data_IF_015776779231
#
_entry.id   IF_015776779231
#
_cell.length_a   1.000
_cell.length_b   1.000
_cell.length_c   1.000
_cell.angle_alpha   90.00
_cell.angle_beta   90.00
_cell.angle_gamma   90.00
#
_symmetry.space_group_name_H-M   'P 1'
#
loop_
_entity.id
_entity.type
_entity.pdbx_description
1 polymer ?
#
# COMPACT_ATOMS: atom_id res chain seq x y z
N UNK A 1 7.31 -13.23 1.58
CA UNK A 1 6.09 -12.87 0.85
C UNK A 1 5.04 -12.19 2.22
N UNK A 2 4.47 -12.55 2.69
CA UNK A 2 3.36 -11.85 3.59
C UNK A 2 4.16 -10.37 4.26
N UNK A 3 5.70 -10.74 4.96
CA UNK A 3 5.87 -9.02 5.37
C UNK A 3 5.96 -7.80 4.28
N UNK A 4 6.56 -8.90 2.76
CA UNK A 4 6.57 -7.67 1.92
C UNK A 4 5.23 -7.57 1.16
N UNK A 5 4.32 -8.37 1.16
CA UNK A 5 2.65 -7.50 0.90
C UNK A 5 2.12 -6.10 2.40
N UNK A 6 2.59 -7.01 3.44
CA UNK A 6 2.44 -5.70 4.35
C UNK A 6 3.32 -4.21 3.89
N UNK A 7 4.37 -4.30 3.48
CA UNK A 7 5.13 -3.53 2.96
C UNK A 7 4.50 -2.58 1.90
N UNK A 8 4.01 -3.64 0.50
CA UNK A 8 3.03 -3.13 -0.38
C UNK A 8 1.72 -2.34 -0.36
N UNK A 9 1.28 -3.06 0.77
CA UNK A 9 0.07 -2.35 1.23
C UNK A 9 0.44 -0.83 1.71
N UNK A 10 1.48 -1.08 2.56
CA UNK A 10 2.09 0.53 3.05
C UNK A 10 1.95 1.21 1.96
N UNK A 11 3.42 1.59 1.13
CA UNK A 11 3.23 2.18 0.10
C UNK A 11 1.86 2.35 -0.71
N UNK A 12 1.58 1.61 -1.02
CA UNK A 12 0.13 2.05 -1.96
C UNK A 12 -0.90 3.55 -1.18
N UNK A 13 -0.93 2.57 0.46
CA UNK A 13 -1.76 3.58 1.32
C UNK A 13 -1.04 5.09 1.08
N UNK A 14 0.44 5.29 0.91
CA UNK A 14 1.35 6.29 1.41
C UNK A 14 1.15 7.62 0.12
N UNK A 15 1.06 6.35 -0.95
CA UNK A 15 1.03 6.76 -2.51
C UNK A 15 -0.36 7.55 -2.24
N UNK A 16 -1.47 6.77 -2.21
CA UNK A 16 -3.07 7.63 -1.75
C UNK A 16 -2.52 8.70 -1.04
N UNK A 17 -2.14 8.78 -0.11
CA UNK A 17 -2.24 9.97 0.97
C UNK A 17 -1.48 11.05 0.03
N UNK A 18 -0.28 10.84 -0.43
CA UNK A 18 0.68 11.95 -0.77
C UNK A 18 0.23 12.42 -2.16
N UNK A 19 -0.99 11.62 -2.99
CA UNK A 19 -1.52 12.40 -3.92
C UNK A 19 -2.74 13.38 -3.71
N UNK A 20 -3.61 12.89 -2.29
CA UNK A 20 -4.15 13.84 -1.29
C UNK A 20 -3.74 15.42 -1.41
N UNK A 21 -2.39 15.57 -0.94
CA UNK A 21 -1.62 16.95 -0.87
C UNK A 21 -1.30 17.10 -2.07
N UNK A 22 -0.83 16.67 -3.40
CA UNK A 22 -0.27 17.00 -4.94
C UNK A 22 -1.14 17.96 -5.15
N UNK A 23 -1.05 18.91 -5.79
CA UNK A 23 -2.05 20.31 -6.41
C UNK A 23 -1.48 20.04 -8.38
N UNK A 24 -0.29 19.90 -8.68
CA UNK A 24 0.45 19.80 -9.76
C UNK A 24 0.14 18.48 -10.54
N UNK A 25 0.17 18.08 -11.87
CA UNK A 25 0.15 16.62 -12.64
C UNK A 25 1.37 16.20 -12.66
N UNK A 26 1.93 16.83 -13.03
CA UNK A 26 3.77 15.74 -13.07
C UNK A 26 4.04 15.06 -11.76
N UNK A 27 3.90 16.58 -10.89
CA UNK A 27 3.88 15.53 -9.37
C UNK A 27 3.26 14.39 -9.02
N UNK A 28 1.90 14.90 -9.36
CA UNK A 28 1.53 13.31 -9.21
C UNK A 28 1.85 11.83 -9.99
N UNK A 29 2.46 12.27 -11.24
CA UNK A 29 2.92 10.88 -12.43
C UNK A 29 4.18 10.62 -11.30
N UNK A 30 5.39 11.86 -11.22
CA UNK A 30 6.29 10.93 -10.43
C UNK A 30 6.12 10.63 -9.36
N UNK A 31 5.51 10.77 -8.52
CA UNK A 31 4.96 10.10 -7.09
C UNK A 31 4.67 8.66 -7.41
N UNK A 32 3.53 8.76 -8.35
CA UNK A 32 3.01 7.18 -8.55
C UNK A 32 3.91 6.51 -9.42
N UNK A 33 5.01 7.12 -10.36
CA UNK A 33 6.13 6.41 -10.83
C UNK A 33 7.26 6.17 -9.74
N UNK A 34 7.46 6.81 -8.56
CA UNK A 34 8.42 6.23 -7.88
C UNK A 34 7.75 5.24 -7.04
N UNK A 35 6.92 5.44 -6.30
CA UNK A 35 6.45 4.05 -5.50
C UNK A 35 5.86 3.03 -6.45
N UNK A 36 4.97 3.16 -7.24
CA UNK A 36 4.55 1.87 -8.34
C UNK A 36 6.28 1.02 -8.57
N UNK A 37 7.05 1.98 -9.07
CA UNK A 37 8.57 1.71 -9.50
C UNK A 37 9.38 0.95 -8.11
N UNK A 38 9.59 1.60 -7.01
CA UNK A 38 9.68 0.51 -5.66
C UNK A 38 8.88 -0.77 -5.34
N UNK A 39 7.93 -0.50 -5.86
CA UNK A 39 7.12 -2.12 -5.28
C UNK A 39 7.82 -3.08 -6.38
N UNK A 40 7.93 -2.54 -7.74
CA UNK A 40 8.09 -3.43 -9.14
C UNK A 40 9.42 -4.34 -8.68
N UNK A 41 10.44 -3.45 -8.62
CA UNK A 41 11.84 -3.59 -8.20
C UNK A 41 12.37 -4.43 -6.83
N UNK A 42 11.82 -4.14 -6.41
CA UNK A 42 11.35 -5.23 -5.08
C UNK A 42 10.83 -6.00 -5.08
N UNK A 43 9.80 -6.59 -6.09
CA UNK A 43 9.22 -7.88 -6.01
C UNK A 43 8.42 -7.93 -5.19
N UNK A 44 7.64 -6.88 -4.46
CA UNK A 44 6.78 -6.56 -3.51
C UNK A 44 5.61 -7.36 -3.85
N UNK A 45 4.67 -8.52 -3.31
CA UNK A 45 3.32 -8.83 -3.67
C UNK A 45 2.70 -8.01 -3.25
N UNK A 46 1.94 -7.54 -4.24
CA UNK A 46 1.57 -6.16 -4.53
C UNK A 46 -0.14 -6.94 -5.30
N UNK A 47 -1.12 -7.16 -4.48
CA UNK A 47 -2.50 -8.10 -5.31
C UNK A 47 -2.80 -7.77 -6.58
N UNK A 48 -2.73 -6.48 -7.00
CA UNK A 48 -3.32 -6.16 -8.55
C UNK A 48 -2.00 -6.56 -9.38
N UNK A 49 -0.48 -6.10 -9.17
CA UNK A 49 0.14 -5.88 -10.22
C UNK A 49 0.68 -7.36 -10.57
N UNK A 50 1.09 -8.43 -9.02
CA UNK A 50 1.14 -9.78 -8.88
C UNK A 50 0.67 -10.60 -9.87
N UNK A 51 -0.57 -10.42 -9.15
CA UNK A 51 -1.51 -11.31 -9.86
C UNK A 51 -2.11 -11.19 -11.24
N UNK A 52 -1.93 -9.71 -11.63
CA UNK A 52 -1.76 -9.58 -13.69
C UNK A 52 -0.55 -10.66 -14.06
N UNK A 53 0.67 -10.60 -13.44
CA UNK A 53 1.77 -11.17 -14.14
C UNK A 53 1.51 -12.97 -13.61
N UNK A 54 1.00 -13.21 -12.73
CA UNK A 54 0.62 -14.96 -12.39
C UNK A 54 -0.50 -15.38 -13.54
N UNK A 55 -1.35 -14.36 -13.16
CA UNK A 55 -2.87 -14.88 -13.99
C UNK A 55 -2.32 -15.21 -16.01
N UNK A 56 -1.20 -13.98 -16.09
CA UNK A 56 -0.39 -13.65 -17.69
C UNK A 56 0.67 -14.77 -17.50
N UNK A 57 1.25 -15.36 -16.38
CA UNK A 57 1.96 -16.73 -16.63
C UNK A 57 1.31 -17.86 -16.77
N UNK A 58 0.46 -18.48 -16.25
CA UNK A 58 -1.26 -19.20 -16.38
C UNK A 58 -1.65 -19.45 -17.64
N UNK A 59 -1.69 -18.55 -18.02
CA UNK A 59 -2.03 -18.01 -19.47
C UNK A 59 -1.05 -18.54 -20.52
N UNK A 60 0.34 -18.41 -20.24
CA UNK A 60 1.13 -18.82 -20.98
C UNK A 60 1.85 -19.99 -21.02
N UNK A 61 0.86 -20.70 -20.05
CA UNK A 61 1.09 -22.11 -19.35
C UNK A 61 2.23 -22.39 -18.92
N UNK A 62 2.81 -21.81 -17.73
CA UNK A 62 3.64 -21.86 -16.56
C UNK A 62 2.28 -23.00 -15.71
N UNK A 63 3.39 -24.02 -15.07
CA UNK A 63 2.95 -24.59 -14.13
C UNK A 63 2.94 -24.05 -12.99
N UNK A 64 1.14 -23.75 -12.83
CA UNK A 64 1.25 -23.02 -11.80
C UNK A 64 -0.30 -23.73 -11.16
N UNK A 65 -0.93 -24.21 -9.92
CA UNK A 65 -2.08 -25.02 -9.93
C UNK A 65 -3.47 -23.30 -9.19
N UNK A 66 -4.33 -23.74 -9.62
CA UNK A 66 -5.49 -23.05 -8.84
C UNK A 66 -5.39 -22.78 -7.57
N UNK A 67 -4.96 -23.75 -6.97
CA UNK A 67 -4.57 -23.77 -5.68
C UNK A 67 -3.55 -22.88 -4.67
N UNK A 68 -2.55 -22.71 -5.60
CA UNK A 68 -1.58 -22.15 -5.32
C UNK A 68 -1.75 -20.62 -5.49
N UNK A 69 -2.51 -20.64 -6.74
CA UNK A 69 -2.58 -18.88 -7.20
C UNK A 69 -4.06 -18.25 -5.85
N UNK A 70 -4.73 -19.31 -5.52
CA UNK A 70 -5.54 -18.85 -4.50
C UNK A 70 -4.71 -18.20 -3.17
N UNK A 71 -4.22 -19.58 -2.87
CA UNK A 71 -3.08 -19.43 -1.89
C UNK A 71 -2.39 -17.81 -1.72
N UNK A 72 -2.33 -17.46 -3.11
CA UNK A 72 -1.33 -16.49 -3.26
C UNK A 72 -2.44 -14.92 -3.18
N UNK A 73 -3.70 -15.21 -3.90
CA UNK A 73 -4.17 -13.91 -3.72
C UNK A 73 -4.92 -13.64 -2.53
N UNK A 74 -5.06 -14.99 -1.06
CA UNK A 74 -5.63 -14.76 -0.37
C UNK A 74 -4.64 -14.23 0.94
N UNK A 75 -3.14 -14.71 1.08
CA UNK A 75 -2.23 -14.78 1.76
C UNK A 75 -1.81 -12.60 1.27
N UNK A 76 -1.70 -12.77 -0.22
CA UNK A 76 -1.28 -11.54 -0.76
C UNK A 76 -2.14 -9.96 0.07
N UNK A 77 -3.17 -10.46 0.01
CA UNK A 77 -4.72 -9.84 -0.03
C UNK A 77 -4.52 -8.90 1.10
N UNK A 78 -4.97 -10.09 2.31
CA UNK A 78 -4.50 -10.34 3.70
C UNK A 78 -3.41 -9.21 4.05
N UNK A 79 -2.17 -9.33 3.80
CA UNK A 79 -1.04 -8.70 3.94
C UNK A 79 -1.36 -7.05 3.50
N UNK A 80 -1.58 -6.56 2.44
CA UNK A 80 -1.75 -5.49 2.17
C UNK A 80 -2.49 -4.79 3.03
N UNK A 81 -4.03 -5.57 2.95
CA UNK A 81 -4.95 -4.55 3.58
C UNK A 81 -4.43 -4.53 4.95
N UNK A 82 -3.07 -5.32 6.01
CA UNK A 82 -2.78 -4.96 6.97
C UNK A 82 -1.87 -3.74 7.12
N UNK A 83 -1.12 -3.58 6.23
CA UNK A 83 -0.20 -2.94 5.79
C UNK A 83 -0.78 -1.56 5.60
N UNK A 84 -1.85 -1.00 4.69
CA UNK A 84 -2.43 -0.03 4.60
C UNK A 84 -3.60 0.39 5.87
N UNK A 85 -3.78 -0.47 6.24
CA UNK A 85 -4.66 -0.25 7.72
C UNK A 85 -3.77 0.49 8.90
N UNK A 86 -2.70 -0.42 9.04
CA UNK A 86 -1.92 -0.14 9.53
C UNK A 86 -1.08 1.72 9.37
N UNK A 87 -1.11 1.86 8.40
CA UNK A 87 -0.45 3.11 8.02
C UNK A 87 -1.36 4.05 8.08
N UNK A 88 -2.34 4.36 7.72
CA UNK A 88 -3.99 5.12 7.89
C UNK A 88 -4.13 5.26 9.49
N UNK A 89 -4.00 4.34 10.08
CA UNK A 89 -4.21 4.05 11.93
C UNK A 89 -3.42 5.10 12.28
N UNK A 90 -1.79 4.87 11.95
CA UNK A 90 -0.84 5.51 12.37
C UNK A 90 -1.06 6.86 12.09
N UNK A 91 -1.26 7.41 10.93
CA UNK A 91 -1.14 8.43 10.44
C UNK A 91 -2.57 9.54 11.40
N UNK A 92 -3.62 8.60 11.65
CA UNK A 92 -4.78 9.34 12.10
C UNK A 92 -4.32 9.58 13.41
N UNK A 93 -4.30 8.60 14.00
CA UNK A 93 -3.72 8.32 15.72
C UNK A 93 -2.32 9.62 15.60
N UNK A 94 -1.50 10.62 14.87
CA UNK A 94 -0.78 10.99 15.27
C UNK A 94 -1.46 12.33 14.98
N UNK A 95 -2.74 12.49 14.41
CA UNK A 95 -3.70 14.08 14.15
C UNK A 95 -4.22 14.06 15.31
N UNK A 96 -5.36 12.95 15.68
CA UNK A 96 -5.81 12.99 16.72
C UNK A 96 -5.68 13.53 18.17
N UNK A 97 -3.85 12.96 18.80
CA UNK A 97 -3.19 13.03 19.93
C UNK A 97 -2.46 14.44 19.75
N UNK A 98 -1.92 15.01 18.58
CA UNK A 98 -1.65 16.58 18.44
C UNK A 98 -3.11 17.88 18.87
N UNK A 99 -4.13 16.98 17.81
CA UNK A 99 -4.95 18.03 17.83
C UNK A 99 -5.45 18.36 19.29
N UNK A 100 -5.84 17.43 20.34
CA UNK A 100 -5.88 17.05 21.46
C UNK A 100 -5.02 18.37 22.91
N UNK A 101 -3.41 18.13 22.25
CA UNK A 101 -2.67 18.96 22.89
C UNK A 101 -2.85 20.26 22.58
N UNK A 102 -3.40 20.82 21.21
CA UNK A 102 -3.60 22.20 21.13
C UNK A 102 -4.87 22.60 21.74
N UNK A 103 -5.95 21.94 22.06
CA UNK A 103 -7.22 22.15 22.92
C UNK A 103 -6.70 22.31 24.44
N UNK A 104 -5.71 21.58 24.88
CA UNK A 104 -5.52 21.64 26.53
C UNK A 104 -4.75 23.05 26.18
N UNK A 105 -4.18 23.41 26.06
CA UNK A 105 -2.72 24.45 25.91
C UNK A 105 -3.68 25.81 25.61
N UNK A 106 -4.75 25.43 25.22
CA UNK A 106 -5.76 26.88 24.57
C UNK A 106 -6.46 27.64 25.97
N UNK A 107 -6.98 26.25 26.83
CA UNK A 107 -7.49 26.36 27.90
C UNK A 107 -6.85 27.25 29.00
N UNK A 108 -5.88 27.19 28.78
CA UNK A 108 -4.73 27.65 30.33
C UNK A 108 -4.10 29.51 29.94
N UNK A 109 -4.96 29.86 29.04
CA UNK A 109 -4.62 31.96 28.77
C UNK A 109 -5.88 32.01 28.88
#
# INVERSE_FOLDING_TARGET
>A
MFVGAILAGWLMALLAWILTSVGDTISRIVVIFVITFLIGVGHLPHIIATNGEIVAGMLAGADISVVEWLRFVVLTTAGNVIGGVVFVALLNYSHVVRGAEDLDSGADV
#
